data_IF_548924717258
#
_entry.id   IF_548924717258
#
_cell.length_a   1.000
_cell.length_b   1.000
_cell.length_c   1.000
_cell.angle_alpha   90.00
_cell.angle_beta   90.00
_cell.angle_gamma   90.00
#
_symmetry.space_group_name_H-M   'P 1'
#
loop_
_entity.id
_entity.type
_entity.pdbx_description
1 polymer ?
#
# COMPACT_ATOMS: atom_id res chain seq x y z
N UNK A 1 -3.79 2.03 -19.29
CA UNK A 1 -3.41 2.78 -18.37
C UNK A 1 -4.35 2.22 -16.55
N UNK A 2 -5.68 1.51 -16.69
CA UNK A 2 -6.54 0.90 -16.18
C UNK A 2 -6.11 -0.07 -15.67
N UNK A 3 -5.53 -0.88 -16.27
CA UNK A 3 -5.07 -2.57 -15.90
C UNK A 3 -4.11 -2.28 -15.16
N UNK A 4 -2.83 -1.42 -15.77
CA UNK A 4 -1.76 -1.05 -15.41
C UNK A 4 -1.38 -0.74 -13.89
N UNK A 5 -2.60 -0.13 -13.79
CA UNK A 5 -2.72 0.36 -12.20
C UNK A 5 -2.95 -0.53 -11.21
N UNK A 6 -4.00 -1.32 -11.80
CA UNK A 6 -4.27 -2.54 -11.17
C UNK A 6 -3.18 -3.51 -10.38
N UNK A 7 -2.78 -4.05 -11.23
CA UNK A 7 -1.58 -4.76 -11.36
C UNK A 7 -0.60 -4.19 -10.24
N UNK A 8 0.05 -2.90 -10.35
CA UNK A 8 0.77 -2.07 -9.72
C UNK A 8 0.32 -2.15 -8.13
N UNK A 9 -0.63 -1.63 -8.43
CA UNK A 9 -1.65 -1.41 -6.71
C UNK A 9 -2.19 -2.74 -5.91
N UNK A 10 -2.28 -3.72 -7.07
CA UNK A 10 -2.37 -5.30 -6.48
C UNK A 10 -1.02 -5.92 -6.33
N UNK A 11 0.37 -5.70 -6.58
CA UNK A 11 1.07 -6.09 -6.35
C UNK A 11 2.13 -5.34 -4.95
N UNK A 12 1.91 -4.22 -4.90
CA UNK A 12 1.84 -3.03 -3.81
C UNK A 12 1.17 -4.15 -2.37
N UNK A 13 -0.24 -3.89 -2.60
CA UNK A 13 -0.82 -4.06 -1.94
C UNK A 13 0.12 -5.94 -1.17
N UNK A 14 0.32 -6.84 -1.90
CA UNK A 14 1.09 -8.18 -1.31
C UNK A 14 2.41 -7.92 -0.52
N UNK A 15 2.87 -7.02 -1.46
CA UNK A 15 4.26 -6.47 -0.41
C UNK A 15 4.25 -6.48 0.22
N UNK A 16 3.11 -5.40 0.95
CA UNK A 16 2.92 -4.50 2.25
C UNK A 16 2.19 -5.55 2.99
N UNK A 17 1.37 -6.58 2.85
CA UNK A 17 1.00 -7.54 3.13
C UNK A 17 1.63 -8.82 3.87
N UNK A 18 3.14 -9.05 2.78
CA UNK A 18 3.88 -9.76 3.21
C UNK A 18 5.43 -8.95 4.25
N UNK A 19 5.51 -7.72 4.11
CA UNK A 19 6.09 -7.12 5.01
C UNK A 19 5.43 -6.92 6.32
N UNK A 20 3.95 -6.97 6.40
CA UNK A 20 3.43 -6.82 7.69
C UNK A 20 3.46 -8.27 8.37
N UNK A 21 3.18 -8.80 7.58
CA UNK A 21 3.58 -10.51 8.63
C UNK A 21 4.60 -11.51 8.92
N UNK A 22 6.01 -10.76 7.79
CA UNK A 22 7.01 -10.80 8.20
C UNK A 22 7.58 -10.03 9.79
N UNK A 23 7.33 -8.85 9.40
CA UNK A 23 7.12 -8.21 10.92
C UNK A 23 6.85 -8.33 12.06
N UNK A 24 5.52 -8.82 12.22
CA UNK A 24 5.34 -9.49 13.16
C UNK A 24 5.21 -10.55 13.87
N UNK A 25 5.32 -11.79 13.02
CA UNK A 25 5.31 -12.82 13.27
C UNK A 25 6.75 -13.52 12.92
N UNK A 26 7.59 -13.24 11.81
CA UNK A 26 8.83 -13.42 11.54
C UNK A 26 9.88 -12.59 11.35
N UNK A 27 10.25 -11.87 12.07
CA UNK A 27 10.73 -10.80 12.12
C UNK A 27 12.26 -11.29 12.76
N UNK A 28 13.26 -11.04 11.45
CA UNK A 28 14.40 -12.19 11.33
C UNK A 28 15.38 -11.04 12.68
N UNK A 29 15.42 -9.99 12.59
CA UNK A 29 16.05 -8.94 13.97
C UNK A 29 15.22 -9.33 15.14
N UNK A 30 14.55 -10.59 15.43
CA UNK A 30 13.96 -10.60 16.78
C UNK A 30 13.91 -11.57 17.58
N UNK A 31 13.82 -12.95 18.16
CA UNK A 31 14.23 -13.96 18.67
C UNK A 31 12.27 -13.50 19.30
N UNK A 32 11.83 -12.63 19.31
CA UNK A 32 10.73 -12.38 20.29
C UNK A 32 9.36 -12.53 19.40
N UNK A 33 8.11 -12.44 19.53
CA UNK A 33 7.29 -11.69 18.81
C UNK A 33 6.58 -10.47 19.16
N UNK A 34 6.56 -9.65 18.25
CA UNK A 34 5.96 -8.41 18.26
C UNK A 34 4.18 -8.08 19.26
N UNK A 35 4.90 -7.66 20.31
CA UNK A 35 3.88 -7.22 21.43
C UNK A 35 2.68 -7.22 20.85
N UNK A 36 1.45 -7.88 21.04
CA UNK A 36 0.31 -7.32 20.67
C UNK A 36 -0.36 -5.99 19.96
N UNK A 37 0.08 -4.87 21.18
CA UNK A 37 -0.02 -3.62 21.06
C UNK A 37 0.75 -3.61 19.65
N UNK A 38 2.14 -3.22 19.41
CA UNK A 38 2.55 -2.89 18.14
C UNK A 38 2.02 -3.44 17.26
N UNK A 39 1.53 -4.71 17.27
CA UNK A 39 0.71 -5.94 16.10
C UNK A 39 -0.22 -5.13 15.39
N UNK A 40 -1.23 -5.03 16.73
CA UNK A 40 -2.81 -4.06 16.32
C UNK A 40 -2.19 -2.31 15.85
N UNK A 41 -0.88 -1.86 16.26
CA UNK A 41 -0.33 -0.84 15.54
C UNK A 41 -0.81 -0.71 13.71
N UNK A 42 0.28 -1.74 13.65
CA UNK A 42 0.84 -1.80 12.74
C UNK A 42 0.23 -2.32 11.53
N UNK A 43 -1.10 -3.43 12.52
CA UNK A 43 -2.13 -3.83 11.36
C UNK A 43 -2.74 -2.33 10.89
N UNK A 44 -3.48 -1.44 11.93
CA UNK A 44 -4.03 -0.53 11.25
C UNK A 44 -3.24 0.53 10.69
N UNK A 45 -2.19 0.43 10.47
CA UNK A 45 -1.10 1.76 9.76
C UNK A 45 -0.29 0.86 8.34
N UNK A 46 -0.34 -0.16 8.24
CA UNK A 46 0.24 -1.04 7.15
C UNK A 46 -0.25 -1.92 6.57
N UNK A 47 -1.47 -2.73 7.44
CA UNK A 47 -2.12 -4.06 6.62
C UNK A 47 -3.40 -3.33 6.66
N UNK A 48 -3.97 -2.82 7.06
CA UNK A 48 -5.44 -2.66 6.58
C UNK A 48 -5.89 -1.85 5.58
N UNK A 49 -4.50 -0.72 5.31
CA UNK A 49 -4.58 -0.02 4.24
C UNK A 49 -4.15 -0.74 2.50
N UNK A 50 -3.16 -2.19 2.82
CA UNK A 50 -3.10 -2.60 1.55
C UNK A 50 -4.15 -3.98 1.58
N UNK A 51 -4.64 -4.15 2.52
CA UNK A 51 -6.00 -4.63 2.11
C UNK A 51 -7.43 -4.17 1.18
N UNK A 52 -7.34 -2.63 1.75
CA UNK A 52 -8.05 -1.93 0.96
C UNK A 52 -7.55 -1.58 -0.17
N UNK A 53 -6.48 -1.17 -0.60
CA UNK A 53 -6.06 -1.21 -2.30
C UNK A 53 -6.32 -2.97 -2.75
N UNK A 54 -6.37 -3.69 -2.57
CA UNK A 54 -6.30 -5.16 -2.69
C UNK A 54 -7.53 -5.56 -3.34
N UNK A 55 -8.44 -4.88 -2.34
CA UNK A 55 -9.99 -5.13 -2.28
C UNK A 55 -11.14 -4.12 -3.62
N UNK A 56 -10.48 -2.87 -3.30
CA UNK A 56 -10.83 -1.88 -3.50
C UNK A 56 -10.21 -1.25 -5.15
N UNK A 57 -8.84 -1.79 -5.44
CA UNK A 57 -8.29 -1.41 -6.80
C UNK A 57 -9.22 -1.61 -7.51
N UNK A 58 -10.36 -2.95 -7.72
CA UNK A 58 -10.97 -3.41 -9.04
C UNK A 58 -11.98 -2.27 -9.18
N UNK A 59 -12.88 -1.69 -8.14
CA UNK A 59 -14.04 -0.40 -8.46
C UNK A 59 -13.45 0.79 -8.96
N UNK A 60 -11.72 0.63 -8.42
CA UNK A 60 -10.96 1.79 -9.35
C UNK A 60 -11.61 3.35 -8.60
N UNK A 61 -12.13 3.08 -7.53
CA UNK A 61 -12.14 4.05 -6.86
C UNK A 61 -10.72 5.08 -6.54
N UNK A 62 -10.31 6.27 -6.53
CA UNK A 62 -9.32 6.76 -6.63
C UNK A 62 -9.82 7.74 -5.06
N UNK A 63 -10.80 7.70 -4.37
CA UNK A 63 -10.50 8.18 -3.28
C UNK A 63 -10.18 7.31 -1.88
N UNK A 64 -10.54 6.28 -2.14
CA UNK A 64 -9.76 4.72 -1.18
C UNK A 64 -8.81 5.23 -1.56
N UNK A 65 -8.32 5.02 -2.77
CA UNK A 65 -6.53 4.68 -2.68
C UNK A 65 -6.29 5.92 -2.15
N UNK A 66 -6.60 7.56 -2.09
CA UNK A 66 -6.02 8.47 -1.88
C UNK A 66 -5.72 8.17 -0.43
N UNK A 67 -6.89 7.26 0.36
CA UNK A 67 -7.32 7.45 1.85
C UNK A 67 -5.95 6.53 2.06
N UNK A 68 -6.15 5.06 1.55
CA UNK A 68 -5.02 4.31 1.68
C UNK A 68 -3.58 4.65 1.89
N UNK A 69 -3.42 5.53 1.04
CA UNK A 69 -1.67 6.06 0.55
C UNK A 69 -1.49 6.86 1.74
N UNK A 70 -2.27 7.83 2.17
CA UNK A 70 -2.03 8.89 3.02
C UNK A 70 -1.85 8.28 4.20
N UNK A 71 -3.35 6.90 4.34
CA UNK A 71 -2.67 6.10 5.87
C UNK A 71 -1.60 5.35 6.08
N UNK A 72 -1.13 5.21 4.92
CA UNK A 72 -0.19 3.74 5.44
C UNK A 72 1.17 4.97 5.50
N UNK A 73 0.82 6.34 4.89
CA UNK A 73 2.40 7.17 4.70
C UNK A 73 3.27 6.39 6.22
N UNK A 74 2.86 6.84 7.09
CA UNK A 74 3.77 7.41 8.70
C UNK A 74 4.35 5.99 9.23
N UNK A 75 3.47 4.50 8.78
CA UNK A 75 4.16 3.72 9.43
C UNK A 75 5.14 3.33 8.18
N UNK A 76 5.04 3.11 6.57
CA UNK A 76 5.48 2.88 5.28
C UNK A 76 7.11 3.86 5.72
N UNK A 77 6.58 4.87 5.54
CA UNK A 77 7.96 5.75 5.85
C UNK A 77 8.73 5.39 7.15
N UNK A 78 8.30 5.13 8.46
CA UNK A 78 9.12 4.43 9.43
C UNK A 78 9.89 3.41 9.22
N UNK A 79 9.06 2.46 8.35
CA UNK A 79 10.03 1.39 8.29
C UNK A 79 11.65 1.61 6.46
N UNK A 80 10.68 2.77 6.00
CA UNK A 80 11.53 3.30 4.86
C UNK A 80 13.13 3.37 5.40
N UNK A 81 12.58 4.17 6.42
CA UNK A 81 14.21 4.82 7.58
C UNK A 81 14.91 3.53 8.16
N UNK A 82 14.00 2.43 8.25
CA UNK A 82 15.08 1.50 8.99
C UNK A 82 15.86 0.55 8.06
N UNK A 83 16.87 0.03 8.26
CA UNK A 83 17.59 -0.65 7.21
C UNK A 83 17.08 -2.11 7.11
N UNK A 84 17.75 -2.72 6.12
CA UNK A 84 17.23 -4.07 5.86
C UNK A 84 15.67 -4.55 4.69
N UNK A 85 15.63 -5.54 4.95
CA UNK A 85 13.99 -5.83 4.58
C UNK A 85 12.63 -4.79 4.54
N UNK A 86 12.84 -4.61 5.93
CA UNK A 86 11.45 -3.95 6.31
C UNK A 86 11.63 -2.51 5.31
N UNK A 87 12.98 -1.67 4.99
CA UNK A 87 12.80 -0.42 3.85
C UNK A 87 11.98 -0.73 2.67
N UNK A 88 11.79 -2.24 1.85
CA UNK A 88 11.08 -1.87 1.13
C UNK A 88 9.58 -1.68 0.95
N UNK A 89 8.88 -1.71 2.31
CA UNK A 89 7.73 -0.90 2.61
C UNK A 89 7.44 0.41 2.09
N UNK A 90 8.52 1.22 1.77
CA UNK A 90 8.49 2.83 1.25
C UNK A 90 8.40 2.72 -0.81
N UNK A 91 9.08 1.37 -0.65
CA UNK A 91 8.98 1.01 -2.64
C UNK A 91 7.55 0.49 -2.50
N UNK A 92 6.75 -0.04 -1.81
CA UNK A 92 5.46 -0.45 -1.64
C UNK A 92 4.72 0.99 -1.81
N UNK A 93 4.78 1.44 -0.63
CA UNK A 93 4.38 2.73 -0.96
C UNK A 93 4.44 3.65 -1.89
N UNK A 94 5.09 3.99 -2.73
CA UNK A 94 5.68 4.26 -3.57
C UNK A 94 4.95 3.74 -4.76
N UNK A 95 4.76 2.29 -5.28
CA UNK A 95 4.14 1.75 -5.74
C UNK A 95 2.59 2.04 -5.52
N UNK A 96 1.78 2.60 -4.74
CA UNK A 96 0.42 2.82 -4.20
C UNK A 96 0.25 4.31 -4.69
N UNK A 97 1.67 5.19 -4.65
CA UNK A 97 0.97 6.43 -5.23
C UNK A 97 0.72 6.21 -6.84
N UNK A 98 1.96 5.65 -7.67
CA UNK A 98 2.20 5.50 -8.48
C UNK A 98 0.84 4.96 -9.27
N UNK A 99 0.00 3.82 -8.60
CA UNK A 99 -0.95 3.04 -9.02
C UNK A 99 -2.08 4.02 -9.10
N UNK A 100 -2.34 5.31 -7.86
CA UNK A 100 -2.91 6.45 -7.34
C UNK A 100 -2.94 7.06 -8.75
N UNK A 101 -1.66 7.32 -9.53
CA UNK A 101 -1.35 8.66 -10.09
C UNK A 101 -1.82 8.17 -11.70
N UNK A 102 -1.71 6.75 -12.00
CA UNK A 102 -1.93 5.87 -13.32
C UNK A 102 -3.87 6.07 -13.55
N UNK A 103 -4.13 5.94 -12.10
CA UNK A 103 -5.38 5.88 -11.96
C UNK A 103 -6.31 6.95 -12.17
N UNK A 104 -6.00 8.04 -11.94
CA UNK A 104 -6.27 9.49 -11.79
C UNK A 104 -5.91 9.81 -13.15
N UNK A 105 -4.60 9.60 -14.64
CA UNK A 105 -4.53 10.19 -15.15
C UNK A 105 -5.05 9.62 -16.18
N UNK A 106 -6.12 7.68 -16.00
CA UNK A 106 -6.88 7.60 -16.91
C UNK A 106 -8.18 8.15 -16.58
N UNK A 107 -8.79 8.50 -16.07
CA UNK A 107 -10.11 8.87 -15.16
C UNK A 107 -10.31 10.15 -16.27
N UNK A 108 -9.07 11.39 -16.40
CA UNK A 108 -8.61 12.58 -16.87
C UNK A 108 -9.14 12.59 -17.80
N UNK A 109 -8.38 11.83 -18.59
CA UNK A 109 -8.33 10.79 -20.21
C UNK A 109 -9.78 10.40 -20.72
N UNK A 110 -10.18 9.86 -20.16
CA UNK A 110 -11.55 9.26 -20.33
C UNK A 110 -12.99 10.21 -20.52
N UNK A 111 -12.93 11.63 -18.81
CA UNK A 111 -13.92 12.35 -19.50
C UNK A 111 -13.24 13.12 -20.36
N UNK A 112 -12.34 13.84 -20.55
CA UNK A 112 -12.06 14.65 -22.11
C UNK A 112 -12.35 13.92 -23.22
N UNK A 113 -12.62 12.83 -23.37
CA UNK A 113 -12.67 11.80 -24.47
C UNK A 113 -14.52 11.87 -24.75
N UNK A 114 -15.26 11.95 -23.67
CA UNK A 114 -16.57 11.56 -23.59
C UNK A 114 -17.25 13.00 -23.21
N UNK A 115 -16.39 14.13 -23.36
CA UNK A 115 -17.44 15.14 -23.17
C UNK A 115 -17.82 16.13 -24.10
N UNK A 116 -17.63 15.79 -25.25
CA UNK A 116 -17.73 16.07 -26.66
C UNK A 116 -18.83 15.06 -27.31
#
# INVERSE_FOLDING_TARGET
>A
MKEISRVVGFIAGLISMIIWGMFTFFNPYSSDFVGIGTALLTFFLLALPALFIIIFIRVSNQFIMLIAVIWSLPCSLYFALTPGFFAIAGLAWLLYLISLILMTLHKKKYNSVNSI
#
